data_IF_722835689243
#
_entry.id   IF_722835689243
#
_cell.length_a   1.000
_cell.length_b   1.000
_cell.length_c   1.000
_cell.angle_alpha   90.00
_cell.angle_beta   90.00
_cell.angle_gamma   90.00
#
_symmetry.space_group_name_H-M   'P 1'
#
loop_
_entity.id
_entity.type
_entity.pdbx_description
1 polymer ?
#
# COMPACT_ATOMS: atom_id res chain seq x y z
N UNK A 1 22.25 6.76 -5.29
CA UNK A 1 21.06 6.96 -5.67
C UNK A 1 21.00 5.51 -6.80
N UNK A 2 20.20 4.64 -5.85
CA UNK A 2 19.80 3.38 -6.67
C UNK A 2 18.78 3.36 -7.81
N UNK A 3 19.35 2.85 -9.13
CA UNK A 3 18.02 3.20 -10.16
C UNK A 3 18.09 1.99 -10.55
N UNK A 4 17.09 0.54 -9.46
CA UNK A 4 16.90 -0.69 -9.89
C UNK A 4 16.69 -0.13 -11.51
N UNK A 5 17.38 -0.92 -12.18
CA UNK A 5 17.35 -1.73 -13.41
C UNK A 5 15.94 -2.60 -13.54
N UNK A 6 15.31 -1.96 -13.69
CA UNK A 6 14.10 -2.42 -14.58
C UNK A 6 14.32 -3.32 -15.60
N UNK A 7 14.93 -4.51 -15.61
CA UNK A 7 15.49 -5.30 -17.17
C UNK A 7 14.41 -5.36 -17.50
N UNK A 8 14.05 -5.58 -19.10
CA UNK A 8 13.14 -6.39 -19.83
C UNK A 8 13.67 -7.56 -20.04
N UNK A 9 14.75 -8.15 -19.73
CA UNK A 9 15.01 -9.24 -19.80
C UNK A 9 14.41 -10.47 -18.77
N UNK A 10 14.39 -9.56 -17.32
CA UNK A 10 13.69 -10.11 -16.03
C UNK A 10 12.33 -10.35 -16.58
N UNK A 11 11.73 -9.36 -16.97
CA UNK A 11 9.84 -9.71 -17.07
C UNK A 11 9.46 -10.68 -18.13
N UNK A 12 10.78 -10.53 -19.44
CA UNK A 12 10.62 -12.06 -20.11
C UNK A 12 10.85 -13.13 -19.69
N UNK A 13 11.19 -13.05 -18.89
CA UNK A 13 11.77 -14.64 -18.47
C UNK A 13 10.85 -14.99 -17.45
N UNK A 14 10.07 -14.06 -16.14
CA UNK A 14 9.31 -14.55 -15.62
C UNK A 14 7.80 -14.65 -16.50
N UNK A 15 7.71 -14.21 -17.69
CA UNK A 15 6.48 -14.62 -18.46
C UNK A 15 6.45 -16.00 -19.50
N UNK A 16 7.45 -16.61 -18.85
CA UNK A 16 7.25 -18.15 -20.06
C UNK A 16 7.90 -17.80 -20.97
N UNK A 17 8.22 -16.71 -21.75
CA UNK A 17 8.26 -16.34 -23.21
C UNK A 17 7.16 -15.65 -24.02
N UNK A 18 5.48 -16.06 -23.35
CA UNK A 18 4.33 -15.55 -24.27
C UNK A 18 4.08 -14.84 -25.08
N UNK A 19 5.20 -13.76 -24.74
CA UNK A 19 5.31 -12.09 -25.61
C UNK A 19 6.52 -11.99 -26.19
N UNK A 20 7.62 -11.50 -27.08
CA UNK A 20 8.21 -11.15 -27.77
C UNK A 20 8.91 -9.69 -27.04
N UNK A 21 9.78 -9.19 -26.77
CA UNK A 21 10.40 -8.29 -26.14
C UNK A 21 10.15 -7.06 -27.12
N UNK A 22 9.82 -6.85 -28.50
CA UNK A 22 9.30 -6.14 -29.10
C UNK A 22 7.64 -6.05 -29.08
N UNK A 23 7.22 -6.70 -28.85
CA UNK A 23 5.58 -6.68 -28.58
C UNK A 23 5.55 -6.04 -26.80
N UNK A 24 6.35 -6.37 -26.39
CA UNK A 24 6.12 -5.51 -25.21
C UNK A 24 6.65 -3.84 -25.15
N UNK A 25 7.67 -4.01 -25.66
CA UNK A 25 8.38 -2.72 -26.38
C UNK A 25 7.27 -1.60 -26.37
N UNK A 26 6.08 -2.43 -27.42
CA UNK A 26 5.28 -1.26 -28.71
C UNK A 26 3.99 -1.64 -27.16
N UNK A 27 3.50 -2.28 -26.68
CA UNK A 27 2.48 -2.14 -25.88
C UNK A 27 2.92 -1.17 -24.60
N UNK A 28 4.33 -1.17 -23.76
CA UNK A 28 4.90 0.17 -23.01
C UNK A 28 4.58 1.34 -23.59
N UNK A 29 4.66 1.46 -24.84
CA UNK A 29 4.92 2.85 -25.60
C UNK A 29 3.17 3.61 -25.92
N UNK A 30 2.61 2.35 -26.49
CA UNK A 30 0.88 2.60 -26.06
C UNK A 30 0.73 2.63 -24.55
N UNK A 31 0.88 2.33 -23.49
CA UNK A 31 0.21 2.49 -21.98
C UNK A 31 1.11 4.05 -21.81
N UNK A 32 2.63 3.98 -22.07
CA UNK A 32 2.94 5.54 -22.11
C UNK A 32 2.00 6.64 -22.86
N UNK A 33 1.98 6.81 -23.64
CA UNK A 33 0.73 7.52 -24.58
C UNK A 33 -0.91 7.48 -23.78
N UNK A 34 -1.33 6.75 -23.82
CA UNK A 34 -2.37 6.64 -23.04
C UNK A 34 -2.78 7.05 -21.41
N UNK A 35 -1.75 6.85 -20.81
CA UNK A 35 -1.55 7.57 -19.33
C UNK A 35 -0.66 9.00 -19.69
N UNK A 36 -0.92 9.35 -21.29
CA UNK A 36 0.07 10.98 -21.15
C UNK A 36 1.62 11.18 -20.84
N UNK A 37 2.16 9.75 -20.25
CA UNK A 37 3.40 10.15 -19.71
C UNK A 37 3.13 10.11 -18.22
N UNK A 38 1.91 9.94 -17.39
CA UNK A 38 2.06 9.90 -16.14
C UNK A 38 2.24 9.01 -15.38
N UNK A 39 3.00 8.53 -15.61
CA UNK A 39 3.48 7.15 -14.86
C UNK A 39 3.58 6.74 -13.50
N UNK A 40 3.36 8.01 -12.93
CA UNK A 40 3.72 8.40 -11.16
C UNK A 40 2.10 8.34 -10.83
N UNK A 41 1.38 6.94 -10.24
CA UNK A 41 0.63 6.46 -9.30
C UNK A 41 0.60 7.18 -8.14
N UNK A 42 -0.26 7.71 -7.72
CA UNK A 42 -0.75 7.71 -6.23
C UNK A 42 -0.79 6.53 -5.38
N UNK A 43 0.06 6.01 -4.56
CA UNK A 43 -0.03 5.40 -3.95
C UNK A 43 -0.25 5.33 -2.43
N UNK A 44 -0.77 4.33 -1.70
CA UNK A 44 -1.15 4.82 -0.36
C UNK A 44 0.09 5.16 0.32
N UNK A 45 1.29 4.76 0.24
CA UNK A 45 2.53 4.74 0.93
C UNK A 45 2.73 6.39 0.81
N UNK A 46 2.14 7.26 -0.21
CA UNK A 46 2.31 8.38 -0.36
C UNK A 46 1.94 9.48 0.70
N UNK A 47 0.96 9.07 1.58
CA UNK A 47 -0.10 9.23 2.35
C UNK A 47 0.94 8.91 4.21
N UNK A 48 1.37 7.75 3.68
CA UNK A 48 2.15 7.26 5.07
C UNK A 48 2.64 8.08 6.42
N UNK A 49 3.54 8.97 5.40
CA UNK A 49 4.41 9.99 6.49
C UNK A 49 3.34 11.27 6.65
N UNK A 50 2.31 11.42 6.01
CA UNK A 50 1.47 12.24 6.15
C UNK A 50 0.59 11.95 8.19
N UNK A 51 0.42 10.52 7.83
CA UNK A 51 -0.60 10.21 8.77
C UNK A 51 0.64 9.28 10.20
N UNK A 52 1.49 9.91 9.94
CA UNK A 52 2.99 8.88 10.88
C UNK A 52 3.15 10.85 11.57
N UNK A 53 3.51 11.89 10.61
CA UNK A 53 3.82 12.96 11.41
C UNK A 53 2.15 13.84 12.48
N UNK A 54 1.46 13.52 11.93
CA UNK A 54 -0.37 13.82 12.66
C UNK A 54 -0.15 13.04 13.53
N UNK A 55 0.19 11.87 13.82
CA UNK A 55 -0.02 11.10 14.96
C UNK A 55 1.32 11.16 15.78
N UNK A 56 1.33 11.78 17.34
CA UNK A 56 2.23 11.88 18.02
C UNK A 56 2.71 10.52 18.32
N UNK A 57 3.27 9.47 17.29
CA UNK A 57 3.75 8.09 17.08
C UNK A 57 5.32 8.63 18.18
N UNK A 58 5.30 7.51 19.50
CA UNK A 58 6.71 7.74 20.12
C UNK A 58 7.51 7.89 19.75
N UNK A 59 8.98 8.52 19.78
CA UNK A 59 10.25 8.06 18.59
C UNK A 59 10.34 7.09 18.57
N UNK A 60 10.20 6.22 19.04
CA UNK A 60 10.73 4.55 19.15
C UNK A 60 9.84 3.84 17.56
N UNK A 61 8.67 4.55 17.04
CA UNK A 61 9.21 4.41 15.44
C UNK A 61 10.47 4.74 14.66
N UNK A 62 11.29 3.98 15.30
CA UNK A 62 12.58 4.27 14.08
C UNK A 62 12.23 3.95 12.85
N UNK A 63 12.51 4.57 11.83
CA UNK A 63 11.92 4.61 10.58
C UNK A 63 13.11 3.72 9.67
N UNK A 64 13.48 2.83 9.61
CA UNK A 64 14.65 1.67 9.45
C UNK A 64 14.17 0.60 8.60
N UNK A 65 12.72 0.17 9.10
CA UNK A 65 12.09 -0.76 8.92
C UNK A 65 11.21 -0.61 7.63
N UNK A 66 10.61 0.04 7.63
CA UNK A 66 9.48 0.68 6.39
C UNK A 66 10.32 1.31 5.37
N UNK A 67 11.01 -0.12 4.61
CA UNK A 67 11.75 0.04 3.39
C UNK A 67 10.92 0.55 2.63
N UNK A 68 11.62 1.09 1.67
CA UNK A 68 10.97 1.46 0.56
C UNK A 68 10.67 0.20 -0.80
N UNK A 69 10.42 -1.14 -0.16
CA UNK A 69 9.77 -2.44 -0.55
C UNK A 69 8.33 -2.51 -0.16
N UNK A 70 7.23 -2.74 -0.52
CA UNK A 70 6.01 -3.29 0.02
C UNK A 70 6.40 -5.02 0.50
N UNK A 71 6.36 -5.00 1.71
CA UNK A 71 6.50 -6.33 2.05
C UNK A 71 5.14 -7.38 0.89
N UNK A 72 5.37 -8.11 0.69
CA UNK A 72 4.13 -8.89 -0.10
C UNK A 72 2.86 -9.40 0.95
N UNK A 73 3.12 -9.46 1.92
CA UNK A 73 2.36 -9.92 3.08
C UNK A 73 1.60 -8.91 3.81
N UNK A 74 2.06 -7.61 3.63
CA UNK A 74 1.39 -6.36 4.14
C UNK A 74 -0.52 -6.32 3.49
N UNK A 75 -1.58 -6.58 4.20
CA UNK A 75 -2.92 -6.28 4.49
C UNK A 75 -3.14 -5.20 3.57
N UNK A 76 -3.81 -5.42 1.92
CA UNK A 76 -3.65 -4.38 1.41
C UNK A 76 -5.33 -4.75 1.15
N UNK A 77 -6.20 -4.02 0.40
CA UNK A 77 -7.69 -4.02 0.35
C UNK A 77 -7.55 -4.80 -1.30
N UNK A 78 -8.30 -5.33 -1.20
CA UNK A 78 -8.39 -5.88 -2.66
C UNK A 78 -8.58 -5.13 -3.74
N UNK A 79 -7.61 -5.14 -4.61
CA UNK A 79 -7.71 -4.08 -6.24
C UNK A 79 -8.85 -4.58 -6.67
N UNK A 80 -10.11 -3.66 -6.28
CA UNK A 80 -11.17 -3.66 -6.50
C UNK A 80 -12.56 -2.47 -5.69
N UNK A 81 -11.93 -2.52 -4.75
CA UNK A 81 -12.98 -2.01 -3.36
C UNK A 81 -13.06 -0.52 -3.57
N UNK A 82 -12.46 0.24 -5.02
CA UNK A 82 -12.71 1.59 -5.01
C UNK A 82 -12.21 2.50 -4.25
N UNK A 83 -11.60 2.39 -3.15
CA UNK A 83 -10.94 3.28 -1.93
C UNK A 83 -10.09 4.33 -2.45
N UNK A 84 -10.31 5.41 -1.87
CA UNK A 84 -8.88 6.56 -1.90
C UNK A 84 -7.34 5.98 -2.00
N UNK A 85 -6.25 6.03 -2.26
CA UNK A 85 -5.09 5.87 -1.39
C UNK A 85 -4.92 6.49 -0.29
N UNK A 86 -5.49 7.37 0.17
CA UNK A 86 -5.49 8.05 1.46
C UNK A 86 -6.25 6.89 2.53
N UNK A 87 -7.33 6.91 2.02
CA UNK A 87 -8.16 5.76 3.27
C UNK A 87 -7.42 4.28 3.19
N UNK A 88 -7.20 3.73 2.27
CA UNK A 88 -6.13 2.51 2.28
C UNK A 88 -4.68 2.64 3.16
N UNK A 89 -4.15 4.01 3.03
CA UNK A 89 -3.07 4.38 3.78
C UNK A 89 -3.86 4.54 5.27
N UNK A 90 -4.38 5.12 5.47
CA UNK A 90 -4.77 5.31 7.15
C UNK A 90 -5.58 4.13 7.32
N UNK A 91 -6.27 3.53 6.91
CA UNK A 91 -6.28 1.90 7.34
C UNK A 91 -5.42 1.06 8.04
N UNK A 92 -4.67 0.92 7.03
CA UNK A 92 -3.59 0.09 6.92
C UNK A 92 -2.13 0.64 8.08
N UNK A 93 -2.43 1.57 8.23
CA UNK A 93 -1.53 1.89 9.52
C UNK A 93 -2.39 2.24 10.72
N UNK A 94 -3.57 1.91 10.72
CA UNK A 94 -4.11 1.46 12.03
C UNK A 94 -4.21 0.19 12.09
N UNK A 95 -4.33 -0.69 11.53
CA UNK A 95 -4.40 -2.25 11.33
C UNK A 95 -2.78 -2.98 11.91
N UNK A 96 -2.15 -2.09 11.04
CA UNK A 96 -0.50 -2.11 11.61
C UNK A 96 -0.49 -1.30 13.43
N UNK A 97 -1.13 -0.35 13.64
CA UNK A 97 -0.75 0.16 14.93
C UNK A 97 -2.04 -0.83 16.05
N UNK A 98 -3.04 -1.50 15.64
CA UNK A 98 -3.55 -2.73 16.63
C UNK A 98 -2.41 -3.30 16.90
N UNK A 99 -1.48 -4.55 15.82
CA UNK A 99 -0.96 -5.19 16.10
C UNK A 99 0.17 -4.88 16.80
N UNK A 100 1.25 -3.42 16.29
CA UNK A 100 2.46 -3.18 17.10
C UNK A 100 1.99 -2.33 18.28
N UNK A 101 1.45 -1.97 18.50
CA UNK A 101 0.72 -0.76 19.27
C UNK A 101 -0.49 -0.34 19.97
N UNK A 102 -0.71 -1.69 20.34
CA UNK A 102 -2.41 -1.86 21.23
C UNK A 102 -2.52 -0.99 22.29
N UNK A 103 -1.71 -0.29 22.90
CA UNK A 103 -2.06 0.40 24.00
C UNK A 103 -1.86 1.73 23.65
N UNK A 104 -1.63 1.91 22.86
CA UNK A 104 -1.65 3.53 21.70
C UNK A 104 -3.00 3.38 20.42
N UNK A 105 -3.45 2.47 20.38
CA UNK A 105 -4.35 2.30 19.34
C UNK A 105 -5.35 3.13 18.79
N UNK A 106 -6.04 3.40 20.44
CA UNK A 106 -7.12 4.70 20.80
C UNK A 106 -6.33 5.98 20.13
N UNK A 107 -5.32 6.46 20.67
CA UNK A 107 -4.72 7.34 20.19
C UNK A 107 -4.90 7.70 18.70
N UNK A 108 -3.88 7.04 18.10
CA UNK A 108 -3.85 6.99 16.12
C UNK A 108 -5.27 6.74 15.79
N UNK A 109 -6.61 5.54 16.21
CA UNK A 109 -7.57 6.24 16.02
C UNK A 109 -8.36 7.28 15.94
N UNK A 110 -8.04 8.11 16.86
CA UNK A 110 -8.78 9.68 17.23
C UNK A 110 -8.20 10.06 16.27
N UNK A 111 -6.32 10.18 16.22
CA UNK A 111 -6.20 11.29 15.60
C UNK A 111 -6.00 10.86 13.62
N UNK A 112 -6.16 9.86 13.38
CA UNK A 112 -6.41 9.60 12.46
C UNK A 112 -7.97 9.99 11.68
N UNK A 113 -9.00 9.60 12.61
CA UNK A 113 -10.62 9.99 12.63
C UNK A 113 -10.40 11.88 12.63
N UNK A 114 -9.30 12.50 13.42
CA UNK A 114 -9.51 14.21 13.16
C UNK A 114 -9.14 14.40 11.95
N UNK A 115 -8.52 13.87 11.06
CA UNK A 115 -8.46 14.45 9.60
C UNK A 115 -9.57 14.63 8.42
N UNK A 116 -9.72 15.90 8.21
CA UNK A 116 -10.82 16.66 8.23
C UNK A 116 -10.82 16.18 5.95
N UNK A 117 -9.63 15.32 5.47
CA UNK A 117 -9.40 15.04 4.52
C UNK A 117 -9.68 13.56 4.06
N UNK A 118 -10.42 12.55 5.38
CA UNK A 118 -10.99 11.64 5.21
C UNK A 118 -12.43 11.27 5.62
N UNK A 119 -13.34 10.75 4.56
CA UNK A 119 -14.67 10.13 5.35
C UNK A 119 -14.24 9.04 5.90
N UNK A 120 -14.97 9.37 7.14
CA UNK A 120 -14.91 8.54 8.16
C UNK A 120 -15.44 6.73 7.97
N UNK A 121 -17.20 6.54 7.07
CA UNK A 121 -17.95 6.05 6.69
C UNK A 121 -16.71 4.86 5.57
N UNK A 122 -15.66 5.27 4.75
CA UNK A 122 -15.10 4.74 3.85
C UNK A 122 -14.14 4.48 4.44
N UNK A 123 -13.21 5.10 5.57
CA UNK A 123 -12.01 4.81 6.66
C UNK A 123 -12.93 3.08 7.21
N UNK A 124 -14.02 3.48 7.81
CA UNK A 124 -14.08 2.31 8.83
C UNK A 124 -14.77 0.88 7.78
N UNK A 125 -14.65 0.93 6.73
CA UNK A 125 -15.35 -0.11 5.83
C UNK A 125 -14.48 -0.55 5.08
N UNK A 126 -12.85 0.41 5.24
CA UNK A 126 -11.64 0.10 4.67
C UNK A 126 -11.05 -0.83 5.69
N UNK A 127 -10.98 -0.27 6.75
CA UNK A 127 -9.87 -1.31 7.98
C UNK A 127 -11.14 -2.61 8.36
N UNK A 128 -12.03 -2.37 8.22
CA UNK A 128 -13.10 -3.31 8.86
C UNK A 128 -12.28 -5.00 7.80
N UNK A 129 -12.37 -4.36 6.30
CA UNK A 129 -12.06 -5.22 5.01
C UNK A 129 -10.66 -5.53 5.44
N UNK A 130 -9.74 -4.81 5.74
CA UNK A 130 -8.45 -5.47 5.95
C UNK A 130 -8.05 -6.23 7.22
N UNK A 131 -9.34 -5.98 7.85
CA UNK A 131 -8.64 -6.93 9.37
C UNK A 131 -9.78 -8.57 9.07
N UNK A 132 -10.94 -8.40 8.17
CA UNK A 132 -10.96 -9.70 7.79
C UNK A 132 -9.88 -10.44 6.42
N UNK A 133 -9.64 -9.45 5.60
CA UNK A 133 -8.67 -9.96 4.76
C UNK A 133 -7.23 -11.34 5.58
N UNK A 134 -6.92 -10.07 6.67
CA UNK A 134 -5.85 -10.31 7.98
C UNK A 134 -6.11 -11.74 8.07
N UNK A 135 -7.74 -12.02 9.02
CA UNK A 135 -8.19 -12.93 9.54
C UNK A 135 -8.19 -14.27 8.71
N UNK A 136 -8.28 -14.20 6.98
CA UNK A 136 -8.83 -14.72 6.21
C UNK A 136 -7.33 -15.69 6.18
N UNK A 137 -6.17 -14.88 5.78
CA UNK A 137 -4.81 -14.94 6.06
C UNK A 137 -4.33 -15.93 7.20
N UNK A 138 -4.83 -15.65 7.94
CA UNK A 138 -4.00 -16.61 9.18
C UNK A 138 -4.67 -17.89 9.62
N UNK A 139 -5.81 -17.79 8.77
CA UNK A 139 -6.04 -19.39 8.89
C UNK A 139 -5.43 -20.03 7.46
N UNK A 140 -4.99 -19.51 6.62
CA UNK A 140 -4.38 -20.75 5.71
C UNK A 140 -2.75 -20.59 5.86
N UNK A 141 -2.14 -20.25 6.95
CA UNK A 141 -0.79 -20.35 7.52
C UNK A 141 -0.48 -21.71 8.31
N UNK A 142 -1.79 -21.97 9.44
CA UNK A 142 -2.22 -22.78 10.35
C UNK A 142 -2.80 -23.90 9.50
N UNK A 143 -2.63 -24.21 8.53
CA UNK A 143 -3.14 -25.10 7.75
C UNK A 143 -2.20 -26.50 6.82
#
# INVERSE_FOLDING_TARGET
MMHPKFSLLRLLRDTNSWFAAETVGRMEKLILCALEWRTRSITPFAFLRYFLASNSAPSSISTPSLGNEPSPSSPAPREGDGYKPSVVAAASLLSAASDLFPAQFAAFRSAVRACIFLDKVTLEACFDALEEDKAERNHHVDS
#
